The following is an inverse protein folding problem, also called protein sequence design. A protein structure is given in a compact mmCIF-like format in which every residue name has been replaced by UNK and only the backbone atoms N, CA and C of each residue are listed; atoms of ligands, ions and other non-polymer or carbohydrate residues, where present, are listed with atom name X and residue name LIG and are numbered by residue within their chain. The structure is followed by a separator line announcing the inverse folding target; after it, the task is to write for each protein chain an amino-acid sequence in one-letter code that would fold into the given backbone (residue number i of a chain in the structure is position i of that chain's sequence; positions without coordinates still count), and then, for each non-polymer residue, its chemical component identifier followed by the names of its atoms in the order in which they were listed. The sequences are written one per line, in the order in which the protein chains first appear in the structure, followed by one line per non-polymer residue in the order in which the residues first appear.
data_IF_861807660264
#
_entry.id   IF_861807660264
#
_cell.length_a   1.000
_cell.length_b   1.000
_cell.length_c   1.000
_cell.angle_alpha   90.00
_cell.angle_beta   90.00
_cell.angle_gamma   90.00
#
_symmetry.space_group_name_H-M   'P 1'
#
loop_
_entity.id
_entity.type
_entity.pdbx_description
1 polymer ?
#
# COMPACT_ATOMS: atom_id res chain seq x y z
N UNK A 1 29.18 51.94 6.17
CA UNK A 1 28.79 53.23 4.79
C UNK A 1 28.30 52.27 3.46
N UNK A 2 26.66 52.26 3.34
CA UNK A 2 25.87 51.75 2.01
C UNK A 2 26.45 52.82 1.05
N UNK A 3 26.39 52.54 0.02
CA UNK A 3 25.80 53.03 -1.49
C UNK A 3 24.26 52.47 -1.80
N UNK A 4 23.47 53.40 -2.13
CA UNK A 4 22.27 52.89 -2.54
C UNK A 4 22.21 53.92 -4.20
N UNK A 5 21.98 53.60 -5.37
CA UNK A 5 21.38 54.27 -6.31
C UNK A 5 20.99 53.19 -7.62
N UNK A 6 19.41 53.06 -7.71
CA UNK A 6 18.66 53.70 -8.47
C UNK A 6 19.03 53.85 -10.34
N UNK A 7 18.12 52.50 -10.81
CA UNK A 7 17.04 52.85 -11.62
C UNK A 7 17.62 53.21 -13.29
N UNK A 8 16.93 52.76 -14.19
CA UNK A 8 15.37 52.94 -14.40
C UNK A 8 15.06 52.13 -16.12
N UNK A 9 14.68 52.23 -16.16
CA UNK A 9 13.95 52.40 -18.23
C UNK A 9 13.65 50.68 -18.77
N UNK A 10 12.82 50.06 -19.03
CA UNK A 10 11.51 50.21 -20.03
C UNK A 10 11.16 50.07 -21.58
N UNK A 11 10.44 49.07 -22.05
CA UNK A 11 10.01 48.84 -23.29
C UNK A 11 9.44 47.12 -23.55
N UNK A 12 7.86 47.49 -23.25
CA UNK A 12 6.81 46.94 -24.50
C UNK A 12 6.46 45.59 -25.29
N UNK A 13 5.51 45.17 -25.16
CA UNK A 13 4.65 44.75 -25.54
C UNK A 13 5.13 43.66 -27.17
N UNK A 14 4.25 42.66 -27.46
CA UNK A 14 2.96 42.38 -28.02
C UNK A 14 2.62 41.16 -26.99
N UNK A 15 1.01 40.92 -26.45
CA UNK A 15 0.07 41.08 -27.06
C UNK A 15 0.06 39.78 -28.04
N UNK A 16 -0.30 38.43 -27.84
CA UNK A 16 -0.79 37.54 -28.83
C UNK A 16 -1.33 36.88 -28.14
N UNK A 17 -2.51 37.40 -29.06
CA UNK A 17 -4.27 36.44 -29.32
C UNK A 17 -3.96 35.00 -29.34
N UNK A 18 -4.27 34.51 -27.91
CA UNK A 18 -4.65 32.93 -27.73
C UNK A 18 -5.90 32.66 -27.87
N UNK A 19 -6.08 31.99 -29.43
CA UNK A 19 -7.19 32.10 -29.90
C UNK A 19 -8.21 30.91 -29.16
N UNK A 20 -8.82 30.51 -28.30
CA UNK A 20 -9.28 29.91 -27.51
C UNK A 20 -10.37 29.07 -28.29
N UNK A 21 -9.80 27.78 -28.61
CA UNK A 21 -10.58 26.47 -29.43
C UNK A 21 -11.49 26.03 -28.13
N UNK A 22 -12.68 26.05 -28.21
CA UNK A 22 -13.97 25.41 -27.31
C UNK A 22 -13.89 24.37 -27.70
N UNK A 23 -13.33 22.90 -27.25
CA UNK A 23 -13.76 21.20 -27.52
C UNK A 23 -15.37 21.51 -27.42
N UNK A 24 -16.46 21.45 -28.54
CA UNK A 24 -17.01 20.42 -27.89
C UNK A 24 -17.01 18.98 -27.68
N UNK A 25 -16.96 18.83 -26.36
CA UNK A 25 -17.27 17.23 -25.88
C UNK A 25 -19.05 16.73 -25.99
N UNK A 26 -18.54 15.67 -27.10
CA UNK A 26 -19.92 15.16 -27.65
C UNK A 26 -20.34 14.55 -26.35
N UNK A 27 -21.33 15.08 -25.79
CA UNK A 27 -21.81 13.95 -24.29
C UNK A 27 -22.62 13.18 -25.17
N UNK A 28 -22.46 11.76 -25.32
CA UNK A 28 -22.77 10.84 -25.62
C UNK A 28 -23.34 9.99 -24.58
N UNK A 29 -24.71 9.66 -24.08
CA UNK A 29 -24.89 9.54 -22.89
C UNK A 29 -24.42 8.13 -22.51
N UNK A 30 -23.79 7.79 -21.61
CA UNK A 30 -22.88 6.11 -20.80
C UNK A 30 -24.47 5.65 -20.98
N UNK A 31 -24.54 4.17 -21.72
CA UNK A 31 -25.58 3.60 -21.31
C UNK A 31 -25.96 3.25 -19.75
N UNK A 32 -27.05 3.20 -19.22
CA UNK A 32 -27.12 3.05 -17.61
C UNK A 32 -26.62 1.69 -17.27
N UNK A 33 -25.30 1.69 -16.72
CA UNK A 33 -24.47 0.35 -16.20
C UNK A 33 -25.50 -0.07 -14.81
N UNK A 34 -26.20 -1.14 -15.50
CA UNK A 34 -26.85 -1.96 -14.43
C UNK A 34 -25.96 -2.80 -13.84
N UNK A 35 -26.01 -2.10 -12.28
CA UNK A 35 -25.07 -2.62 -11.02
C UNK A 35 -25.30 -3.53 -10.75
N UNK A 36 -25.01 -5.20 -11.62
CA UNK A 36 -24.90 -6.24 -11.03
C UNK A 36 -23.73 -6.95 -10.21
N UNK A 37 -24.40 -6.54 -8.59
CA UNK A 37 -23.38 -6.81 -7.37
C UNK A 37 -22.87 -8.39 -7.90
N UNK A 38 -22.30 -8.67 -8.13
CA UNK A 38 -21.71 -9.99 -8.45
C UNK A 38 -21.07 -9.99 -7.09
N UNK A 39 -21.62 -10.71 -5.55
CA UNK A 39 -20.93 -11.15 -4.79
C UNK A 39 -19.69 -12.18 -4.81
N UNK A 40 -18.62 -11.81 -5.30
CA UNK A 40 -18.01 -13.03 -5.51
C UNK A 40 -17.52 -13.29 -4.32
N UNK A 41 -17.73 -14.38 -3.49
CA UNK A 41 -17.06 -14.84 -2.45
C UNK A 41 -15.78 -15.44 -2.61
N UNK A 42 -15.19 -14.59 -2.31
CA UNK A 42 -12.99 -15.10 -1.92
C UNK A 42 -12.81 -16.05 -1.17
N UNK A 43 -13.19 -17.05 -1.09
CA UNK A 43 -12.97 -18.20 -0.99
C UNK A 43 -11.74 -18.96 -1.39
N UNK A 44 -10.87 -18.44 -2.27
CA UNK A 44 -9.54 -18.84 -2.58
C UNK A 44 -8.84 -17.78 -1.56
N UNK A 45 -7.58 -18.89 -1.03
CA UNK A 45 -6.44 -18.15 -1.15
C UNK A 45 -6.12 -17.34 -2.48
N UNK A 46 -6.42 -15.94 -2.10
CA UNK A 46 -5.99 -15.59 -3.47
C UNK A 46 -4.13 -15.12 -3.63
N UNK A 47 -3.47 -16.09 -4.74
CA UNK A 47 -2.01 -15.91 -4.10
C UNK A 47 -1.34 -14.72 -4.54
N UNK A 48 -0.85 -14.05 -3.50
CA UNK A 48 -0.68 -12.36 -3.13
C UNK A 48 1.25 -12.20 -3.76
N UNK A 49 1.59 -11.53 -4.57
CA UNK A 49 2.70 -11.26 -4.79
C UNK A 49 3.53 -11.55 -3.71
N UNK A 50 3.30 -11.15 -2.28
CA UNK A 50 3.73 -10.81 -1.34
C UNK A 50 4.17 -12.13 -0.26
N UNK A 51 2.90 -12.64 -0.82
CA UNK A 51 2.82 -14.28 -0.39
C UNK A 51 2.47 -14.00 1.55
N UNK A 52 2.04 -12.94 1.82
CA UNK A 52 1.72 -12.71 2.92
C UNK A 52 0.26 -12.73 3.01
N UNK A 53 -0.47 -13.52 4.05
CA UNK A 53 -1.84 -13.94 4.20
C UNK A 53 -2.08 -13.42 5.68
N UNK A 54 -2.92 -12.70 5.72
CA UNK A 54 -4.05 -12.40 7.30
C UNK A 54 -4.78 -13.53 7.23
N UNK A 55 -5.24 -14.44 8.04
CA UNK A 55 -6.92 -14.69 8.40
C UNK A 55 -7.15 -14.57 10.04
N UNK A 56 -8.54 -14.39 9.91
CA UNK A 56 -8.75 -14.29 11.27
C UNK A 56 -9.24 -15.71 11.52
N UNK A 57 -8.64 -16.02 12.98
CA UNK A 57 -8.84 -17.50 13.49
C UNK A 57 -9.95 -17.04 14.81
N UNK A 58 -9.95 -18.01 15.78
CA UNK A 58 -11.26 -18.55 16.82
C UNK A 58 -11.47 -17.23 17.74
N UNK A 59 -12.33 -16.82 18.30
CA UNK A 59 -12.17 -15.65 19.13
C UNK A 59 -11.56 -14.12 18.97
N UNK A 60 -11.79 -13.92 17.74
CA UNK A 60 -11.36 -12.25 17.08
C UNK A 60 -9.63 -12.43 17.22
N UNK A 61 -8.43 -13.41 17.03
CA UNK A 61 -7.88 -13.64 17.31
C UNK A 61 -7.03 -14.27 15.65
N UNK A 62 -6.23 -13.90 15.32
CA UNK A 62 -5.44 -13.55 13.61
C UNK A 62 -4.28 -14.62 13.30
N UNK A 63 -4.42 -15.30 12.61
CA UNK A 63 -3.41 -16.08 11.97
C UNK A 63 -2.40 -15.88 10.57
N UNK A 64 -1.34 -15.14 10.53
CA UNK A 64 -0.26 -15.49 9.81
C UNK A 64 0.34 -16.36 8.92
N UNK A 65 0.09 -16.31 7.75
CA UNK A 65 1.02 -17.09 6.80
C UNK A 65 1.73 -15.99 5.94
N UNK A 66 2.77 -16.67 6.07
CA UNK A 66 3.65 -16.39 4.86
C UNK A 66 4.54 -17.12 4.16
N UNK A 67 4.68 -17.48 2.69
CA UNK A 67 5.01 -17.74 1.89
C UNK A 67 6.20 -17.17 0.23
N UNK A 68 7.38 -17.22 0.39
CA UNK A 68 8.20 -17.06 -0.12
C UNK A 68 9.34 -17.70 0.14
N UNK A 69 10.25 -18.27 -1.84
CA UNK A 69 11.45 -19.00 -1.16
C UNK A 69 12.13 -18.08 -1.07
N UNK A 70 12.61 -17.63 -0.21
CA UNK A 70 13.87 -16.96 1.02
C UNK A 70 15.26 -17.87 0.44
N UNK A 71 15.98 -16.39 0.25
CA UNK A 71 17.67 -17.32 0.16
C UNK A 71 18.36 -16.87 1.02
N UNK A 72 17.86 -15.60 2.05
CA UNK A 72 18.53 -15.76 3.26
C UNK A 72 17.65 -15.76 4.35
N UNK A 73 18.31 -14.71 6.03
CA UNK A 73 17.11 -14.68 6.87
C UNK A 73 16.30 -13.45 6.71
N UNK A 74 15.62 -13.66 7.18
CA UNK A 74 14.41 -12.73 7.34
C UNK A 74 14.16 -12.49 8.58
N UNK A 75 13.55 -11.06 8.86
CA UNK A 75 13.05 -10.46 9.69
C UNK A 75 10.95 -10.00 9.77
N UNK A 76 10.19 -10.50 10.42
CA UNK A 76 9.15 -10.79 9.91
C UNK A 76 8.93 -9.56 11.41
N UNK A 77 8.23 -8.66 10.59
CA UNK A 77 7.00 -7.40 11.50
C UNK A 77 6.10 -7.24 11.55
N UNK A 78 5.06 -6.63 12.37
CA UNK A 78 3.90 -6.71 12.39
C UNK A 78 3.69 -5.11 13.07
N UNK A 79 3.33 -4.06 12.69
CA UNK A 79 3.49 -3.09 12.82
C UNK A 79 1.84 -1.92 12.72
N UNK A 80 1.51 -1.14 13.91
CA UNK A 80 0.36 -0.74 13.89
C UNK A 80 0.10 0.52 13.01
N UNK A 81 -1.04 1.43 12.93
CA UNK A 81 -0.65 2.54 11.84
C UNK A 81 0.13 3.60 12.44
N UNK A 82 0.69 3.45 13.88
CA UNK A 82 1.48 4.95 14.40
C UNK A 82 2.89 4.15 14.04
N UNK A 83 3.12 3.04 13.45
CA UNK A 83 4.38 2.38 13.31
C UNK A 83 5.04 1.77 14.46
N UNK A 84 4.37 1.48 15.58
CA UNK A 84 4.78 0.74 16.54
C UNK A 84 4.62 -0.98 16.22
N UNK A 85 5.70 -1.66 16.27
CA UNK A 85 6.00 -2.65 16.25
C UNK A 85 5.04 -3.64 17.26
N UNK A 86 3.80 -4.31 16.80
CA UNK A 86 3.11 -5.27 17.97
C UNK A 86 3.17 -6.61 17.62
N UNK A 87 4.34 -7.12 16.66
CA UNK A 87 4.60 -8.73 16.50
C UNK A 87 5.94 -8.26 15.66
N UNK A 88 6.94 -9.30 16.29
CA UNK A 88 8.31 -9.51 15.52
C UNK A 88 8.37 -11.35 15.65
N UNK A 89 9.46 -11.43 14.54
CA UNK A 89 9.92 -13.00 14.91
C UNK A 89 11.20 -12.89 13.17
N UNK A 90 12.02 -13.36 13.89
CA UNK A 90 12.85 -13.84 12.93
C UNK A 90 12.92 -15.28 12.16
N UNK A 91 13.10 -15.40 10.25
CA UNK A 91 12.42 -16.59 9.98
C UNK A 91 14.34 -16.45 9.45
N UNK A 92 14.59 -17.96 9.95
CA UNK A 92 16.35 -18.23 9.68
C UNK A 92 15.49 -19.67 8.76
N UNK A 93 17.11 -19.36 7.22
CA UNK A 93 16.70 -19.83 6.01
C UNK A 93 17.30 -21.67 6.54
N UNK A 94 17.63 -21.67 7.74
CA UNK A 94 18.19 -23.37 7.93
C UNK A 94 17.35 -24.13 8.14
N UNK A 95 16.18 -24.28 8.06
CA UNK A 95 14.89 -24.86 7.78
C UNK A 95 14.70 -25.56 6.42
N UNK A 96 15.52 -24.75 5.13
CA UNK A 96 14.71 -24.90 3.82
C UNK A 96 13.36 -24.98 3.83
N UNK A 97 12.47 -24.17 4.43
CA UNK A 97 11.06 -23.69 4.55
C UNK A 97 10.82 -22.74 3.99
N UNK A 98 9.25 -22.68 2.89
CA UNK A 98 9.23 -21.62 1.96
C UNK A 98 7.81 -20.85 2.59
N UNK A 99 7.84 -21.82 3.93
CA UNK A 99 6.40 -21.25 4.53
C UNK A 99 6.28 -20.97 5.98
N UNK A 100 5.95 -20.04 6.56
CA UNK A 100 5.85 -19.75 7.54
C UNK A 100 4.45 -19.30 8.13
N UNK A 101 4.03 -20.10 9.91
CA UNK A 101 3.03 -19.28 10.32
C UNK A 101 2.90 -18.98 11.43
N UNK A 102 2.35 -18.05 12.23
CA UNK A 102 1.88 -17.43 13.57
C UNK A 102 0.97 -16.90 13.84
N UNK A 103 0.79 -17.21 15.22
CA UNK A 103 -0.86 -16.68 15.75
C UNK A 103 -0.13 -15.65 15.93
N UNK A 104 -0.91 -14.73 16.00
CA UNK A 104 -0.58 -13.07 16.05
C UNK A 104 -1.58 -12.77 17.23
N UNK A 105 -2.11 -13.40 18.23
CA UNK A 105 -3.40 -13.10 18.89
C UNK A 105 -4.56 -12.21 18.41
N UNK A 106 -4.80 -11.55 19.44
CA UNK A 106 -6.14 -10.44 19.57
C UNK A 106 -4.87 -9.16 18.72
N UNK A 107 -5.64 -8.49 17.67
CA UNK A 107 -5.12 -7.34 17.56
C UNK A 107 -6.20 -6.21 17.50
N UNK A 108 -6.10 -5.08 18.33
CA UNK A 108 -7.04 -3.92 18.42
C UNK A 108 -7.57 -3.42 16.52
N UNK A 109 -8.90 -3.14 16.68
CA UNK A 109 -9.64 -2.62 15.67
C UNK A 109 -8.76 -1.43 14.82
N UNK A 110 -7.11 -1.49 13.74
CA UNK A 110 -6.49 -0.80 13.48
C UNK A 110 -6.52 -1.01 12.06
N UNK A 111 -5.21 -0.01 10.93
CA UNK A 111 -4.53 -0.74 10.23
C UNK A 111 -3.29 -1.26 10.63
N UNK A 112 -2.76 -2.22 9.88
CA UNK A 112 -1.64 -2.68 10.05
C UNK A 112 -0.69 -3.02 8.79
N UNK A 113 0.60 -3.03 9.43
CA UNK A 113 1.45 -3.19 8.26
C UNK A 113 2.35 -4.72 8.74
N UNK A 114 2.19 -5.66 7.86
CA UNK A 114 3.34 -6.73 7.65
C UNK A 114 4.35 -5.93 6.73
N UNK A 115 5.46 -6.59 7.30
CA UNK A 115 6.72 -6.44 6.78
C UNK A 115 7.85 -7.86 6.84
N UNK A 116 8.46 -8.53 5.70
CA UNK A 116 9.25 -9.79 6.16
C UNK A 116 10.03 -8.94 5.51
N UNK A 117 11.46 -8.61 5.78
CA UNK A 117 12.62 -7.83 5.49
C UNK A 117 13.81 -8.90 5.63
N UNK A 118 14.20 -9.49 4.45
CA UNK A 118 15.86 -9.83 4.23
C UNK A 118 16.44 -8.51 3.80
N UNK A 119 17.76 -8.65 3.39
CA UNK A 119 18.78 -7.49 3.23
C UNK A 119 18.78 -6.70 2.01
N UNK A 120 18.39 -7.08 0.81
CA UNK A 120 18.03 -6.84 -0.16
C UNK A 120 16.25 -6.28 -0.67
N UNK A 121 15.79 -7.22 0.03
CA UNK A 121 14.02 -7.50 -0.27
C UNK A 121 12.95 -7.42 0.81
N UNK A 122 12.13 -6.26 0.80
CA UNK A 122 10.81 -6.38 1.87
C UNK A 122 9.50 -6.44 0.99
N UNK A 123 8.93 -7.78 1.26
CA UNK A 123 7.45 -8.16 0.85
C UNK A 123 6.95 -7.35 2.05
N UNK A 124 5.84 -6.83 1.88
CA UNK A 124 4.93 -6.30 2.99
C UNK A 124 3.33 -6.35 2.21
N UNK A 125 2.30 -6.57 3.09
CA UNK A 125 1.13 -5.97 2.84
C UNK A 125 0.66 -5.04 3.96
N UNK A 126 -0.46 -4.28 3.33
CA UNK A 126 -1.37 -3.91 4.77
C UNK A 126 -2.83 -4.46 4.60
N UNK A 127 -3.36 -4.56 5.70
CA UNK A 127 -4.46 -4.99 6.54
C UNK A 127 -5.40 -4.66 7.26
N UNK A 128 -6.46 -4.41 7.25
CA UNK A 128 -7.18 -3.52 8.29
C UNK A 128 -8.12 -4.49 9.13
N UNK A 129 -8.00 -4.40 10.48
CA UNK A 129 -8.84 -5.04 11.27
C UNK A 129 -9.99 -3.66 12.00
N UNK A 130 -11.29 -4.66 11.37
CA UNK A 130 -12.84 -3.88 11.98
C UNK A 130 -12.95 -4.43 13.31
N UNK A 131 -13.99 -3.87 13.74
CA UNK A 131 -14.33 -4.29 15.02
C UNK A 131 -15.53 -5.34 14.82
#
# INVERSE_FOLDING_TARGET
MKPKYAQFVLASLPLGLMLAFTAAAQTTPLPKQEKTHILVRADSLEETLSGIHLRPDKKGTFYLDFSQDLEEDATLQVKNKAGLVVFQQPLLLASKKNRWGYHLGRLKPDTYLVEVRTSDTTYWTKFRVSK
#
